data_IF_995855954275
#
_entry.id   IF_995855954275
#
_cell.length_a   1.000
_cell.length_b   1.000
_cell.length_c   1.000
_cell.angle_alpha   90.00
_cell.angle_beta   90.00
_cell.angle_gamma   90.00
#
_symmetry.space_group_name_H-M   'P 1'
#
loop_
_entity.id
_entity.type
_entity.pdbx_description
1 polymer ?
#
# COMPACT_ATOMS: atom_id res chain seq x y z
N UNK A 1 8.76 9.25 -5.22
CA UNK A 1 8.54 7.66 -3.87
C UNK A 1 9.40 6.84 -4.09
N UNK A 2 10.23 6.70 -5.05
CA UNK A 2 11.04 5.38 -4.86
C UNK A 2 12.38 5.53 -4.72
N UNK A 3 12.94 6.69 -4.25
CA UNK A 3 14.26 7.04 -3.82
C UNK A 3 14.22 7.14 -2.16
N UNK A 4 13.14 6.98 -1.64
CA UNK A 4 12.63 7.06 -0.19
C UNK A 4 13.02 6.35 0.72
N UNK A 5 14.62 6.45 1.36
CA UNK A 5 15.45 5.22 1.61
C UNK A 5 14.85 4.50 2.89
N UNK A 6 13.91 4.86 3.55
CA UNK A 6 13.00 4.59 4.68
C UNK A 6 12.10 4.56 4.52
N UNK A 7 11.41 3.75 3.44
CA UNK A 7 10.41 3.15 3.08
C UNK A 7 11.12 1.79 2.35
N UNK A 8 10.47 0.68 3.30
CA UNK A 8 10.91 -0.70 2.48
C UNK A 8 10.31 -1.27 1.37
N UNK A 9 10.60 -0.61 0.48
CA UNK A 9 9.93 -0.63 -1.26
C UNK A 9 10.28 -2.56 -1.39
N UNK A 10 12.00 -3.03 -1.00
CA UNK A 10 12.18 -3.69 -1.92
C UNK A 10 11.52 -5.80 -0.30
N UNK A 11 10.72 -4.95 0.50
CA UNK A 11 10.49 -6.48 1.53
C UNK A 11 8.89 -6.01 0.99
N UNK A 12 8.20 -6.79 -0.12
CA UNK A 12 7.28 -7.29 -0.91
C UNK A 12 6.36 -7.93 0.47
N UNK A 13 6.79 -8.89 1.16
CA UNK A 13 5.88 -9.84 1.67
C UNK A 13 4.78 -9.14 2.50
N UNK A 14 5.03 -8.35 3.21
CA UNK A 14 3.97 -7.34 3.83
C UNK A 14 4.45 -6.14 4.14
N UNK A 15 3.26 -4.84 4.79
CA UNK A 15 3.61 -3.65 5.00
C UNK A 15 2.94 -2.88 4.12
N UNK A 16 2.26 -3.07 3.16
CA UNK A 16 1.75 -2.43 1.85
C UNK A 16 0.57 -0.92 2.63
N UNK A 17 0.33 -1.49 4.05
CA UNK A 17 -0.28 -0.25 4.52
C UNK A 17 0.73 0.68 5.47
N UNK A 18 1.64 0.13 5.90
CA UNK A 18 2.77 1.18 6.34
C UNK A 18 3.23 1.89 5.27
N UNK A 19 3.66 1.22 4.13
CA UNK A 19 4.32 2.09 2.60
C UNK A 19 2.94 3.11 2.35
N UNK A 20 2.05 2.50 1.95
CA UNK A 20 0.70 3.63 1.26
C UNK A 20 0.63 5.11 2.13
N UNK A 21 0.76 4.24 3.75
CA UNK A 21 0.33 5.76 4.41
C UNK A 21 1.51 6.60 4.44
N UNK A 22 3.06 6.23 4.70
CA UNK A 22 4.15 7.10 4.67
C UNK A 22 4.15 7.73 3.31
N UNK A 23 3.71 6.92 2.24
CA UNK A 23 3.94 7.93 0.98
C UNK A 23 2.61 8.86 0.97
N UNK A 24 1.40 8.61 1.21
CA UNK A 24 0.20 9.42 1.09
C UNK A 24 0.60 10.62 1.68
N UNK A 25 1.49 10.48 3.04
CA UNK A 25 1.91 11.70 4.10
C UNK A 25 3.04 12.55 3.26
N UNK A 26 4.10 11.63 2.57
CA UNK A 26 4.80 12.76 1.91
C UNK A 26 4.04 13.29 0.39
N UNK A 27 3.30 12.99 -0.05
CA UNK A 27 2.76 12.91 -1.44
C UNK A 27 1.92 14.54 -0.89
N UNK A 28 1.30 14.60 -0.51
CA UNK A 28 0.54 15.95 0.75
C UNK A 28 1.29 17.24 0.87
N UNK A 29 2.12 16.63 1.95
CA UNK A 29 3.46 17.44 2.79
C UNK A 29 3.98 18.13 1.21
N UNK A 30 4.62 17.21 0.45
CA UNK A 30 5.97 17.79 -0.17
C UNK A 30 5.15 18.48 -1.07
N UNK A 31 3.85 18.36 -1.90
CA UNK A 31 3.69 18.48 -3.20
C UNK A 31 2.30 19.45 -3.06
N UNK A 32 1.47 19.76 -1.96
CA UNK A 32 0.09 20.30 -1.54
C UNK A 32 -0.80 19.49 -1.91
N UNK A 33 -0.69 18.36 -2.95
CA UNK A 33 -1.78 17.69 -3.44
C UNK A 33 -2.40 16.43 -2.61
N UNK A 34 -3.93 16.25 -2.37
CA UNK A 34 -4.60 14.85 -1.50
C UNK A 34 -4.64 14.19 -2.59
N UNK A 35 -3.99 12.71 -1.78
CA UNK A 35 -4.12 11.31 -2.73
C UNK A 35 -4.74 10.71 -1.92
N UNK A 36 -5.36 9.73 -2.44
CA UNK A 36 -6.18 8.32 -2.16
C UNK A 36 -5.74 7.38 -1.69
N UNK A 37 -6.27 6.35 -1.24
CA UNK A 37 -5.68 4.81 -1.67
C UNK A 37 -6.45 4.29 -2.24
N UNK A 38 -5.96 3.45 -3.13
CA UNK A 38 -6.24 2.16 -3.82
C UNK A 38 -6.23 1.20 -3.00
N UNK A 39 -7.35 0.36 -3.20
CA UNK A 39 -7.16 -1.16 -2.03
C UNK A 39 -7.44 -2.02 -3.33
N UNK A 40 -7.10 -3.36 -3.38
CA UNK A 40 -7.08 -4.24 -4.13
C UNK A 40 -7.52 -5.62 -3.25
N UNK A 41 -8.27 -6.19 -3.02
CA UNK A 41 -9.14 -7.48 -2.24
C UNK A 41 -9.07 -8.68 -2.78
N UNK A 42 -8.61 -10.12 -2.84
CA UNK A 42 -8.42 -11.31 -3.69
C UNK A 42 -7.25 -12.04 -3.44
N UNK A 43 -6.79 -13.05 -4.41
CA UNK A 43 -6.11 -13.71 -4.19
C UNK A 43 -5.09 -13.06 -5.41
N UNK A 44 -4.25 -12.16 -4.53
CA UNK A 44 -3.04 -11.83 -5.44
C UNK A 44 -1.67 -12.56 -5.37
N UNK A 45 -1.14 -12.52 -6.35
CA UNK A 45 0.17 -12.81 -6.49
C UNK A 45 1.07 -12.06 -7.25
N UNK A 46 2.24 -11.61 -6.64
CA UNK A 46 3.40 -11.17 -7.63
C UNK A 46 5.02 -11.65 -7.68
N UNK A 47 5.00 -11.76 -8.98
CA UNK A 47 6.62 -12.46 -8.83
C UNK A 47 8.16 -10.94 -8.28
N UNK A 48 8.81 -11.73 -7.66
CA UNK A 48 9.75 -10.66 -6.35
C UNK A 48 11.09 -11.16 -7.52
N UNK A 49 11.38 -10.36 -7.63
CA UNK A 49 13.31 -10.42 -8.07
C UNK A 49 13.89 -10.10 -6.99
N UNK A 50 14.09 -11.10 -6.38
CA UNK A 50 14.50 -11.88 -4.58
C UNK A 50 14.32 -12.80 -4.31
N UNK A 51 14.87 -12.87 -2.88
CA UNK A 51 14.83 -13.95 -1.96
C UNK A 51 13.57 -14.73 -2.01
N UNK A 52 12.61 -13.98 -2.40
CA UNK A 52 11.40 -14.51 -1.95
C UNK A 52 10.22 -14.96 -3.45
N UNK A 53 10.81 -14.95 -3.91
CA UNK A 53 10.48 -15.81 -5.47
C UNK A 53 9.11 -14.95 -5.96
N UNK A 54 8.33 -15.64 -4.88
CA UNK A 54 6.58 -14.65 -5.43
C UNK A 54 6.13 -14.48 -3.75
N UNK A 55 5.06 -13.43 -3.94
CA UNK A 55 4.43 -13.11 -2.38
C UNK A 55 2.94 -12.90 -2.70
N UNK A 56 2.00 -13.60 -1.88
CA UNK A 56 1.14 -13.63 -1.97
C UNK A 56 0.22 -12.86 -1.13
N UNK A 57 -1.30 -11.99 -1.33
CA UNK A 57 -1.62 -11.17 -0.83
C UNK A 57 -3.35 -11.73 -0.53
N UNK A 58 -3.73 -11.58 0.66
CA UNK A 58 -5.35 -11.49 0.75
C UNK A 58 -5.65 -9.70 0.28
N UNK A 59 -5.22 -8.99 0.54
CA UNK A 59 -5.38 -7.43 -0.48
C UNK A 59 -3.59 -6.81 -0.64
N UNK A 60 -4.16 -5.92 -1.12
CA UNK A 60 -2.98 -4.75 -1.66
C UNK A 60 -3.24 -2.97 -1.44
N UNK A 61 -2.40 -2.25 -0.80
CA UNK A 61 -2.87 -0.89 -1.30
C UNK A 61 -1.45 -0.30 -1.29
N UNK A 62 -2.24 0.99 -2.11
CA UNK A 62 -0.78 1.88 -2.59
C UNK A 62 -1.77 3.16 -2.52
N UNK A 63 -0.73 4.62 -2.69
CA UNK A 63 -1.04 5.67 -3.08
C UNK A 63 -1.86 5.80 -5.08
N UNK A 64 -3.50 6.43 -4.54
CA UNK A 64 -3.21 7.00 -6.04
C UNK A 64 -3.95 8.68 -5.93
N UNK A 65 -3.78 8.95 -7.40
CA UNK A 65 -3.78 10.11 -7.95
C UNK A 65 -4.25 10.44 -9.50
N UNK A 66 -5.44 11.23 -8.80
CA UNK A 66 -6.09 11.28 -10.73
C UNK A 66 -5.06 12.12 -11.30
N UNK A 67 -4.64 11.99 -12.51
CA UNK A 67 -4.21 12.53 -13.21
C UNK A 67 -4.74 13.09 -14.78
N UNK A 68 -4.47 14.51 -15.26
CA UNK A 68 -5.10 14.61 -16.40
C UNK A 68 -4.00 14.07 -17.67
N UNK A 69 -4.84 13.27 -18.51
CA UNK A 69 -3.64 12.97 -19.98
C UNK A 69 -3.47 14.15 -20.93
N UNK A 70 -3.14 13.82 -21.79
CA UNK A 70 -2.77 15.28 -22.53
C UNK A 70 -4.21 14.95 -23.60
N UNK A 71 -4.94 14.43 -23.60
CA UNK A 71 -6.09 13.81 -24.58
C UNK A 71 -7.41 14.83 -23.74
N UNK A 72 -6.91 15.16 -22.23
CA UNK A 72 -8.27 15.91 -21.23
C UNK A 72 -9.00 14.79 -20.54
N UNK A 73 -8.74 13.79 -20.78
CA UNK A 73 -9.08 12.62 -19.94
C UNK A 73 -8.33 12.58 -18.32
N UNK A 74 -9.22 12.06 -17.38
CA UNK A 74 -8.68 11.88 -15.82
C UNK A 74 -8.80 10.44 -15.62
N UNK A 75 -7.38 10.17 -15.53
CA UNK A 75 -7.01 8.28 -15.35
C UNK A 75 -6.45 8.35 -13.72
N UNK A 76 -6.69 7.83 -13.51
CA UNK A 76 -6.64 7.34 -11.80
C UNK A 76 -5.03 6.30 -11.94
N UNK A 77 -3.90 7.01 -11.29
CA UNK A 77 -2.42 6.60 -12.03
C UNK A 77 -1.99 6.17 -10.07
N UNK A 78 -1.65 5.02 -9.82
CA UNK A 78 -1.07 4.22 -8.79
C UNK A 78 0.29 4.79 -8.73
N UNK A 79 0.84 5.02 -7.70
CA UNK A 79 2.08 5.14 -7.38
C UNK A 79 2.99 4.10 -6.14
N UNK A 80 3.39 2.92 -6.77
CA UNK A 80 4.01 1.80 -5.81
C UNK A 80 4.95 1.15 -6.34
N UNK A 81 6.43 1.94 -5.79
CA UNK A 81 7.61 1.36 -5.95
C UNK A 81 7.69 0.09 -6.00
N UNK A 82 7.04 -0.78 -4.62
CA UNK A 82 7.21 -1.86 -4.67
C UNK A 82 7.18 -3.04 -5.51
N UNK A 83 5.88 -2.56 -6.16
CA UNK A 83 5.75 -3.83 -8.04
C UNK A 83 6.17 -3.04 -9.36
N UNK A 84 6.31 -1.75 -8.90
CA UNK A 84 6.52 -0.99 -10.07
C UNK A 84 7.37 0.31 -10.58
N UNK A 85 8.31 0.61 -11.35
CA UNK A 85 8.82 1.77 -11.18
C UNK A 85 8.59 2.91 -11.71
N UNK A 86 7.20 3.17 -12.06
CA UNK A 86 6.78 4.30 -12.44
C UNK A 86 5.30 3.98 -12.12
N UNK A 87 4.31 5.14 -11.82
CA UNK A 87 2.93 5.49 -11.97
C UNK A 87 2.46 4.75 -12.98
N UNK A 88 1.42 4.24 -12.72
CA UNK A 88 0.82 2.97 -13.41
C UNK A 88 -0.83 2.98 -12.86
N UNK A 89 -2.05 2.76 -14.19
CA UNK A 89 -3.07 2.78 -14.29
C UNK A 89 -3.63 1.55 -13.26
N UNK A 90 -4.60 1.78 -12.31
CA UNK A 90 -5.07 0.66 -11.95
C UNK A 90 -5.23 -0.93 -12.38
N UNK A 91 -5.45 -0.50 -13.61
CA UNK A 91 -5.25 -2.33 -14.53
C UNK A 91 -4.40 -2.31 -14.72
N UNK A 92 -3.16 -2.10 -14.79
CA UNK A 92 -2.07 -2.29 -15.21
C UNK A 92 -1.37 -3.08 -13.51
N UNK A 93 -1.55 -2.04 -12.92
CA UNK A 93 -0.98 -2.59 -11.23
C UNK A 93 -1.75 -3.63 -10.77
N UNK A 94 -3.14 -4.03 -11.18
CA UNK A 94 -4.30 -5.46 -10.93
C UNK A 94 -3.12 -6.48 -11.80
N UNK A 95 -2.63 -6.35 -12.76
CA UNK A 95 -2.30 -6.81 -13.57
C UNK A 95 -0.87 -7.90 -13.33
N UNK A 96 -0.26 -6.67 -12.70
CA UNK A 96 1.20 -6.57 -11.93
C UNK A 96 0.75 -7.84 -10.69
N UNK A 97 -0.27 -7.89 -10.36
CA UNK A 97 -0.69 -8.89 -9.05
C UNK A 97 -1.20 -9.95 -9.47
N UNK A 98 -1.44 -10.34 -10.72
CA UNK A 98 -1.72 -11.07 -11.25
C UNK A 98 -3.45 -11.44 -11.05
N UNK A 99 -3.82 -10.33 -10.96
CA UNK A 99 -5.57 -10.08 -10.31
C UNK A 99 -6.54 -9.02 -10.76
N UNK A 100 -7.14 -9.60 -12.30
CA UNK A 100 -7.66 -8.93 -13.05
C UNK A 100 -8.97 -9.01 -12.69
N UNK A 101 -9.45 -9.51 -11.77
CA UNK A 101 -10.67 -9.78 -10.56
C UNK A 101 -10.66 -9.47 -9.22
N UNK A 102 -9.80 -8.51 -8.61
CA UNK A 102 -9.39 -8.19 -7.97
C UNK A 102 -10.86 -6.95 -7.50
N UNK A 103 -11.27 -7.03 -6.54
CA UNK A 103 -12.63 -6.09 -6.24
C UNK A 103 -11.34 -4.67 -5.47
N UNK A 104 -11.74 -3.97 -6.15
CA UNK A 104 -10.91 -2.60 -6.23
C UNK A 104 -11.48 -1.34 -6.00
N UNK A 105 -10.85 -0.88 -4.82
CA UNK A 105 -11.83 0.22 -4.19
C UNK A 105 -10.93 1.19 -4.09
N UNK A 106 -11.44 2.39 -4.12
CA UNK A 106 -10.33 3.75 -3.77
C UNK A 106 -11.42 4.91 -2.53
N UNK A 107 -10.03 5.21 -1.54
CA UNK A 107 -11.08 5.56 -0.87
C UNK A 107 -9.98 6.97 -0.46
N UNK A 108 -10.88 7.85 -0.15
CA UNK A 108 -10.07 9.16 0.95
C UNK A 108 -9.04 8.99 1.88
N UNK A 109 -8.34 9.52 2.16
CA UNK A 109 -7.51 9.52 3.29
C UNK A 109 -8.24 9.63 4.66
N UNK A 110 -8.18 8.77 5.85
CA UNK A 110 -8.98 8.80 6.82
C UNK A 110 -10.36 7.95 6.76
N UNK A 111 -10.73 7.48 5.57
CA UNK A 111 -11.61 6.50 5.43
C UNK A 111 -11.08 5.28 4.74
N UNK A 112 -11.97 4.00 5.85
CA UNK A 112 -11.47 2.75 5.63
C UNK A 112 -12.17 2.09 4.16
N UNK A 113 -12.17 1.05 3.56
CA UNK A 113 -12.31 0.34 2.66
C UNK A 113 -13.74 -0.68 3.29
N UNK A 114 -14.62 -1.02 2.05
CA UNK A 114 -15.91 -2.02 2.30
C UNK A 114 -15.37 -3.01 2.84
N UNK A 115 -15.93 -4.13 3.79
CA UNK A 115 -15.81 -5.42 3.13
C UNK A 115 -16.60 -5.90 2.69
N UNK A 116 -16.34 -6.66 1.11
CA UNK A 116 -17.30 -6.90 0.79
C UNK A 116 -18.39 -8.02 0.95
N UNK A 117 -18.05 -9.07 2.31
CA UNK A 117 -18.69 -9.99 2.77
C UNK A 117 -19.93 -9.43 3.78
N UNK A 118 -19.69 -8.34 4.42
CA UNK A 118 -20.62 -7.71 5.14
C UNK A 118 -21.52 -6.42 4.30
N UNK A 119 -21.00 -5.51 3.92
CA UNK A 119 -21.19 -4.45 3.00
C UNK A 119 -20.92 -3.21 4.01
N UNK A 120 -20.07 -4.09 5.05
CA UNK A 120 -20.13 -2.56 6.18
C UNK A 120 -18.39 -2.07 5.83
N UNK A 121 -17.54 -0.55 6.25
CA UNK A 121 -16.37 -0.33 6.32
C UNK A 121 -15.89 -1.37 7.31
N UNK A 122 -14.68 -1.65 6.83
CA UNK A 122 -13.72 -2.25 7.92
C UNK A 122 -14.09 -1.06 9.27
N UNK A 123 -13.38 -1.35 10.34
CA UNK A 123 -12.78 -0.67 11.53
C UNK A 123 -11.58 -0.05 11.20
N UNK A 124 -11.55 0.92 11.88
CA UNK A 124 -10.18 2.13 11.98
C UNK A 124 -10.61 3.19 10.95
N UNK A 125 -9.33 3.89 10.43
CA UNK A 125 -9.41 5.08 9.60
C UNK A 125 -9.17 4.83 7.91
N UNK A 126 -9.07 2.92 7.87
CA UNK A 126 -8.18 2.92 6.42
C UNK A 126 -6.84 3.29 6.34
N UNK A 127 -5.74 3.24 7.83
CA UNK A 127 -5.07 2.34 7.61
C UNK A 127 -4.63 0.90 6.84
N UNK A 128 -5.27 0.04 7.43
CA UNK A 128 -5.73 -1.32 6.99
C UNK A 128 -6.70 -1.64 6.81
N UNK A 129 -7.40 -2.98 6.50
CA UNK A 129 -8.51 -3.29 6.82
C UNK A 129 -8.51 -4.13 8.13
N UNK A 130 -8.88 -2.96 9.07
CA UNK A 130 -8.80 -3.68 10.53
C UNK A 130 -9.10 -1.95 11.52
N UNK A 131 -9.31 -2.40 12.90
CA UNK A 131 -8.80 -1.56 13.53
C UNK A 131 -7.24 -0.76 14.02
N UNK A 132 -7.29 0.67 13.56
CA UNK A 132 -5.98 1.30 13.62
C UNK A 132 -4.95 0.77 14.55
N UNK A 133 -3.79 0.22 13.82
CA UNK A 133 -3.16 0.33 15.49
C UNK A 133 -2.12 1.11 16.09
N UNK A 134 -2.03 1.03 17.16
CA UNK A 134 -1.49 2.22 18.25
C UNK A 134 -2.32 3.36 18.37
N UNK A 135 -2.04 3.64 19.58
CA UNK A 135 -3.06 4.99 20.13
C UNK A 135 -3.44 5.91 19.54
N UNK A 136 -3.18 6.24 17.97
CA UNK A 136 -3.45 7.16 17.25
C UNK A 136 -1.96 7.81 16.66
N UNK A 137 -1.03 7.19 16.67
CA UNK A 137 -0.19 7.56 16.15
C UNK A 137 0.31 6.47 15.04
N UNK A 138 -0.14 6.51 14.14
CA UNK A 138 0.02 6.08 12.62
C UNK A 138 1.37 5.97 11.87
N UNK A 139 1.91 7.40 11.72
CA UNK A 139 3.26 7.89 11.36
C UNK A 139 4.37 6.62 12.29
N UNK A 140 4.49 7.06 13.54
CA UNK A 140 5.24 6.42 14.64
C UNK A 140 5.17 4.93 14.34
N UNK A 141 4.13 4.62 14.19
CA UNK A 141 3.87 2.97 13.91
C UNK A 141 4.27 2.45 12.49
N UNK A 142 4.15 3.22 11.46
CA UNK A 142 4.81 3.29 10.07
C UNK A 142 6.38 2.96 9.48
N UNK A 143 6.65 4.08 10.55
CA UNK A 143 7.99 4.27 10.98
C UNK A 143 8.93 3.31 11.69
N UNK A 144 8.39 2.47 12.46
CA UNK A 144 8.94 1.03 12.98
C UNK A 144 8.48 0.05 12.09
N UNK A 145 7.45 -0.38 11.82
CA UNK A 145 7.30 -1.08 10.53
C UNK A 145 8.38 -0.93 9.09
N UNK A 146 8.60 0.11 8.82
CA UNK A 146 9.56 0.18 7.63
C UNK A 146 10.91 -0.23 8.00
N UNK A 147 11.40 0.71 9.59
CA UNK A 147 12.48 -0.07 9.92
C UNK A 147 12.92 -1.56 10.15
N UNK A 148 11.98 -2.23 10.64
CA UNK A 148 11.93 -3.72 10.32
C UNK A 148 12.06 -3.99 9.14
N UNK A 149 11.17 -3.92 7.93
CA UNK A 149 11.47 -4.71 7.25
C UNK A 149 12.12 -3.87 6.67
N UNK A 150 12.99 -3.27 6.07
CA UNK A 150 14.31 -2.74 5.78
C UNK A 150 15.58 -3.88 6.20
N UNK A 151 15.47 -3.72 7.49
CA UNK A 151 16.31 -4.94 7.86
C UNK A 151 16.11 -6.55 7.80
N UNK A 152 14.69 -6.67 7.39
CA UNK A 152 14.36 -7.84 6.69
C UNK A 152 14.65 -8.19 5.40
N UNK A 153 14.53 -6.91 4.32
CA UNK A 153 14.92 -6.84 2.93
C UNK A 153 16.41 -7.00 2.78
N UNK A 154 17.20 -6.80 3.65
CA UNK A 154 18.74 -6.79 3.57
C UNK A 154 19.11 -8.63 3.82
N UNK A 155 18.27 -8.89 4.52
CA UNK A 155 18.62 -10.57 5.22
C UNK A 155 17.79 -11.12 3.84
N UNK A 156 16.98 -10.63 3.02
CA UNK A 156 16.28 -11.69 2.31
C UNK A 156 15.36 -12.58 3.14
N UNK A 157 15.14 -12.85 4.54
CA UNK A 157 14.30 -13.01 5.34
C UNK A 157 12.45 -12.54 5.49
N UNK A 158 11.56 -13.24 5.26
CA UNK A 158 9.78 -12.53 5.84
C UNK A 158 9.46 -13.32 7.16
N UNK A 159 10.51 -14.18 7.98
CA UNK A 159 9.86 -13.97 9.10
C UNK A 159 9.96 -13.20 9.92
N UNK A 160 9.68 -11.76 10.11
CA UNK A 160 9.30 -10.29 10.73
C UNK A 160 8.09 -10.49 11.24
N UNK A 161 7.92 -10.31 12.57
CA UNK A 161 6.40 -10.09 12.97
C UNK A 161 6.37 -8.69 13.32
N UNK A 162 5.36 -8.15 12.32
CA UNK A 162 5.63 -6.40 12.74
C UNK A 162 4.85 -6.15 14.02
N UNK A 163 5.53 -4.72 14.32
CA UNK A 163 5.15 -4.52 15.75
C UNK A 163 3.62 -4.53 16.37
N UNK A 164 3.43 -4.69 17.79
CA UNK A 164 2.64 -5.83 18.10
C UNK A 164 1.57 -4.34 18.48
N UNK A 165 0.26 -4.13 17.98
CA UNK A 165 -0.50 -3.24 18.05
C UNK A 165 -0.65 -2.89 19.78
N UNK A 166 -0.06 -1.79 20.24
CA UNK A 166 -0.22 -1.52 21.61
C UNK A 166 -1.83 -1.06 22.27
N UNK A 167 -2.13 -1.90 22.64
CA UNK A 167 -3.39 -1.35 23.43
C UNK A 167 -3.85 -0.94 24.37
#
# INVERSE_FOLDING_TARGET
MANEKDIAFNYPPDGCYARAHMMTTRIRETYGVEPSKVWAFGDLSVDTNGPYGSVRWGYHVAPVLPVLQPDGTVVNMVIDPSIARRPISVNEWKAIMHAPTADTQITLLGQPPTNASTGKPYPGTGYWPGQDPYNGDLDAYSAEVMRRYLEAGEKGTDDVVPPSPRR
#
